data_IF_323107545277
#
_entry.id   IF_323107545277
#
_cell.length_a   1.000
_cell.length_b   1.000
_cell.length_c   1.000
_cell.angle_alpha   90.00
_cell.angle_beta   90.00
_cell.angle_gamma   90.00
#
_symmetry.space_group_name_H-M   'P 1'
#
loop_
_entity.id
_entity.type
_entity.pdbx_description
1 polymer ?
#
# COMPACT_ATOMS: atom_id res chain seq x y z
N UNK A 1 11.44 18.63 37.84
CA UNK A 1 12.34 17.67 37.97
C UNK A 1 14.10 18.19 38.00
N UNK A 2 14.50 18.14 36.52
CA UNK A 2 15.63 18.87 36.46
C UNK A 2 15.80 20.44 36.90
N UNK A 3 14.94 21.31 36.88
CA UNK A 3 15.17 22.65 37.82
C UNK A 3 15.17 22.08 38.81
N UNK A 4 14.52 21.50 39.47
CA UNK A 4 14.35 21.36 41.25
C UNK A 4 15.69 20.41 41.51
N UNK A 5 16.74 19.84 40.47
CA UNK A 5 17.53 19.46 41.41
C UNK A 5 18.91 20.25 40.47
N UNK A 6 18.50 21.63 40.51
CA UNK A 6 19.72 22.25 40.05
C UNK A 6 20.33 21.63 38.30
N UNK A 7 20.02 21.34 37.47
CA UNK A 7 20.48 21.03 36.01
C UNK A 7 19.52 21.53 34.88
N UNK A 8 20.68 22.15 34.50
CA UNK A 8 19.80 22.65 32.73
C UNK A 8 19.25 21.88 32.09
N UNK A 9 18.41 21.50 31.34
CA UNK A 9 17.49 21.02 30.27
C UNK A 9 17.55 21.91 28.87
N UNK A 10 17.64 21.81 27.84
CA UNK A 10 17.73 22.37 26.88
C UNK A 10 17.21 21.55 25.70
N UNK A 11 16.40 21.76 24.45
CA UNK A 11 16.02 21.03 23.53
C UNK A 11 17.31 21.03 22.40
N UNK A 12 17.79 20.01 21.86
CA UNK A 12 19.27 20.05 21.20
C UNK A 12 18.79 19.92 19.76
N UNK A 13 20.15 19.63 18.92
CA UNK A 13 19.77 18.78 17.67
C UNK A 13 18.85 19.28 16.40
N UNK A 14 18.06 18.43 15.59
CA UNK A 14 17.58 18.84 14.84
C UNK A 14 16.57 18.73 14.93
N UNK A 15 15.50 19.10 16.59
CA UNK A 15 14.57 19.37 17.10
C UNK A 15 14.31 21.27 16.67
N UNK A 16 15.45 21.82 17.41
CA UNK A 16 16.06 22.86 17.31
C UNK A 16 15.89 23.41 15.45
N UNK A 17 16.39 22.68 14.74
CA UNK A 17 15.96 23.51 13.58
C UNK A 17 14.33 23.51 12.58
N UNK A 18 14.19 22.19 13.12
CA UNK A 18 12.58 22.19 12.65
C UNK A 18 11.68 22.98 12.87
N UNK A 19 11.98 23.45 14.39
CA UNK A 19 10.99 24.54 15.15
C UNK A 19 11.26 25.53 14.30
N UNK A 20 12.43 25.70 14.36
CA UNK A 20 12.91 27.27 13.59
C UNK A 20 12.37 27.27 12.37
N UNK A 21 11.91 26.36 12.06
CA UNK A 21 11.27 26.40 10.64
C UNK A 21 10.08 26.14 10.55
N UNK A 22 9.37 26.68 11.65
CA UNK A 22 7.83 26.12 11.37
C UNK A 22 7.32 24.81 11.43
N UNK A 23 7.94 23.54 11.57
CA UNK A 23 8.00 22.52 11.37
C UNK A 23 7.96 21.37 12.39
N UNK A 24 7.09 20.78 13.15
CA UNK A 24 7.03 19.76 14.42
C UNK A 24 7.70 18.79 14.56
N UNK A 25 8.64 18.70 15.29
CA UNK A 25 9.69 17.84 15.14
C UNK A 25 9.15 16.54 15.32
N UNK A 26 9.81 15.47 14.62
CA UNK A 26 8.93 14.20 14.58
C UNK A 26 9.97 13.16 16.39
N UNK A 27 11.47 13.53 16.36
CA UNK A 27 12.16 13.69 17.08
C UNK A 27 12.42 14.24 18.24
N UNK A 28 12.62 14.78 19.38
CA UNK A 28 12.59 15.51 20.27
C UNK A 28 14.11 15.31 21.19
N UNK A 29 15.07 15.95 20.70
CA UNK A 29 16.45 15.67 21.67
C UNK A 29 16.80 16.66 22.41
N UNK A 30 17.44 15.99 23.93
CA UNK A 30 16.99 16.85 24.79
C UNK A 30 18.89 17.18 25.41
N UNK A 31 19.66 17.62 25.69
CA UNK A 31 20.54 18.33 26.28
C UNK A 31 20.36 18.79 27.42
N UNK A 32 21.60 17.81 28.58
CA UNK A 32 21.45 18.78 29.78
C UNK A 32 22.98 18.31 30.81
N UNK A 33 23.21 19.19 31.53
CA UNK A 33 24.40 19.24 32.74
C UNK A 33 24.52 18.57 33.36
N UNK A 34 23.28 17.17 33.81
CA UNK A 34 23.28 16.13 34.68
C UNK A 34 23.77 14.68 33.81
N UNK A 35 25.11 14.38 34.66
CA UNK A 35 25.57 13.04 34.37
C UNK A 35 24.72 12.07 34.29
N UNK A 36 25.13 11.03 33.50
CA UNK A 36 24.48 9.87 33.37
C UNK A 36 24.05 9.19 34.68
N UNK A 37 25.07 9.21 35.56
CA UNK A 37 24.58 8.60 37.01
C UNK A 37 23.64 9.60 37.66
N UNK A 38 23.68 10.75 37.76
CA UNK A 38 23.20 11.49 37.97
C UNK A 38 21.54 11.95 37.66
N UNK A 39 21.07 11.32 36.13
CA UNK A 39 19.90 11.20 35.69
C UNK A 39 19.25 10.10 35.99
N UNK A 40 19.93 8.83 36.09
CA UNK A 40 20.10 7.55 36.22
C UNK A 40 18.89 7.94 38.22
N UNK A 41 19.66 8.25 39.21
CA UNK A 41 18.98 8.63 40.18
C UNK A 41 17.67 9.37 40.85
N UNK A 42 17.95 10.60 39.70
CA UNK A 42 17.08 12.05 39.61
C UNK A 42 15.59 10.94 38.37
N UNK A 43 15.55 9.97 37.84
CA UNK A 43 14.67 9.24 36.97
C UNK A 43 14.54 8.31 38.41
N UNK A 44 15.16 7.56 39.03
CA UNK A 44 14.50 6.38 40.09
C UNK A 44 14.05 7.14 41.74
N UNK A 45 14.83 8.26 42.15
CA UNK A 45 13.90 8.88 42.99
C UNK A 45 12.63 9.28 42.25
N UNK A 46 12.55 9.77 40.94
CA UNK A 46 11.23 10.29 41.03
C UNK A 46 10.07 9.90 40.60
N UNK A 47 10.09 7.88 40.27
CA UNK A 47 9.71 7.27 39.77
C UNK A 47 9.44 6.97 38.02
N UNK A 48 10.55 7.04 37.78
CA UNK A 48 10.50 7.37 35.96
C UNK A 48 10.88 6.53 35.63
N UNK A 49 9.98 5.62 34.61
CA UNK A 49 10.71 4.73 33.97
C UNK A 49 11.84 4.85 33.14
N UNK A 50 12.79 4.13 32.90
CA UNK A 50 13.93 4.27 32.14
C UNK A 50 13.91 2.84 30.84
N UNK A 51 14.04 3.63 29.48
CA UNK A 51 13.53 2.53 28.89
C UNK A 51 14.80 1.80 28.06
N UNK A 52 16.24 2.06 27.99
CA UNK A 52 17.39 1.51 27.66
C UNK A 52 18.96 1.90 28.09
N UNK A 53 19.25 0.94 28.03
CA UNK A 53 21.00 1.31 29.25
C UNK A 53 22.13 0.84 28.21
N UNK A 54 21.62 0.48 26.61
CA UNK A 54 22.72 0.52 25.62
C UNK A 54 23.38 1.94 25.40
N UNK A 55 22.38 3.05 25.92
CA UNK A 55 23.15 4.21 25.03
C UNK A 55 23.96 4.56 26.28
N UNK A 56 24.01 4.30 27.18
CA UNK A 56 24.51 4.99 28.21
C UNK A 56 26.38 5.07 28.35
N UNK A 57 26.92 4.45 27.68
CA UNK A 57 28.41 4.38 27.03
C UNK A 57 28.46 5.66 26.12
N UNK A 58 27.85 6.25 25.37
CA UNK A 58 27.99 7.13 24.77
C UNK A 58 27.18 8.24 25.36
N UNK A 59 27.01 8.26 27.08
CA UNK A 59 26.43 9.68 27.53
C UNK A 59 24.40 9.54 27.28
N UNK A 60 23.92 8.69 27.03
CA UNK A 60 22.25 9.19 26.71
C UNK A 60 21.68 8.08 27.57
N UNK A 61 20.71 8.91 28.58
CA UNK A 61 19.34 7.97 29.12
C UNK A 61 18.29 8.37 28.36
N UNK A 62 17.39 7.68 28.19
CA UNK A 62 16.05 7.46 27.42
C UNK A 62 15.19 6.79 28.88
N UNK A 63 14.16 7.99 28.92
CA UNK A 63 13.11 8.46 30.38
C UNK A 63 11.80 8.35 29.42
N UNK A 64 10.70 7.40 30.27
CA UNK A 64 9.46 7.60 29.72
C UNK A 64 8.54 7.69 31.13
N UNK A 65 7.63 8.92 30.78
CA UNK A 65 7.23 9.61 31.30
C UNK A 65 5.57 9.58 30.47
N UNK A 66 4.52 9.01 31.48
CA UNK A 66 3.12 8.95 31.00
C UNK A 66 2.40 10.46 30.53
N UNK A 67 1.88 11.21 29.99
CA UNK A 67 1.58 12.08 29.93
C UNK A 67 -0.18 12.38 30.36
N UNK A 68 -0.55 13.06 31.26
CA UNK A 68 -1.48 13.19 31.71
C UNK A 68 -2.26 14.82 30.45
N UNK A 69 -3.02 14.18 29.75
CA UNK A 69 -3.42 14.86 28.14
C UNK A 69 -3.31 14.34 27.13
N UNK A 70 -3.90 13.46 26.45
CA UNK A 70 -4.36 12.89 25.19
C UNK A 70 -2.86 13.52 24.16
N UNK A 71 -2.06 12.37 23.51
CA UNK A 71 -2.09 12.45 22.26
C UNK A 71 -0.08 12.75 22.08
N UNK A 72 0.57 12.52 23.31
CA UNK A 72 2.17 13.01 23.02
C UNK A 72 2.93 11.50 23.77
N UNK A 73 2.89 10.15 23.33
CA UNK A 73 3.95 9.60 23.37
C UNK A 73 5.55 10.40 23.66
N UNK A 74 6.12 11.06 24.70
CA UNK A 74 7.22 11.59 24.42
C UNK A 74 8.75 10.87 25.34
N UNK A 75 9.08 9.59 24.42
CA UNK A 75 10.66 9.30 25.05
C UNK A 75 11.51 10.53 25.00
N UNK A 76 12.02 10.68 26.06
CA UNK A 76 12.59 11.83 26.55
C UNK A 76 14.09 11.19 26.30
N UNK A 77 14.82 11.12 25.05
CA UNK A 77 16.21 11.40 25.15
C UNK A 77 17.36 12.31 25.65
N UNK A 78 17.63 11.75 26.69
CA UNK A 78 18.96 12.96 26.90
C UNK A 78 20.11 12.52 27.12
N UNK A 79 21.15 13.49 26.42
CA UNK A 79 22.81 13.72 25.95
C UNK A 79 22.99 14.52 26.77
N UNK A 80 24.27 13.74 27.78
CA UNK A 80 25.20 14.93 27.89
C UNK A 80 26.14 15.42 27.10
N UNK A 81 26.28 16.84 27.62
CA UNK A 81 27.40 17.67 26.71
C UNK A 81 28.49 17.47 27.00
N UNK A 82 29.40 16.39 26.07
CA UNK A 82 30.55 16.28 26.04
C UNK A 82 31.44 17.31 25.30
N UNK A 83 32.50 18.13 25.40
CA UNK A 83 33.29 18.90 24.73
C UNK A 83 33.82 17.74 23.04
N UNK A 84 33.64 16.52 22.84
CA UNK A 84 34.09 16.07 21.56
C UNK A 84 32.79 16.03 20.51
N UNK A 85 32.30 16.68 20.57
CA UNK A 85 30.92 16.46 19.08
C UNK A 85 30.47 18.27 18.89
N UNK A 86 31.59 18.88 18.51
CA UNK A 86 31.04 20.45 18.13
C UNK A 86 30.71 20.80 16.65
N UNK A 87 29.65 20.27 16.36
CA UNK A 87 28.91 21.08 15.25
C UNK A 87 28.34 22.44 16.09
N UNK A 88 29.57 23.43 15.68
CA UNK A 88 29.80 24.73 16.03
C UNK A 88 28.77 25.14 17.29
N UNK A 89 28.49 25.51 18.38
CA UNK A 89 27.54 26.37 19.11
C UNK A 89 27.66 27.94 18.23
N UNK A 90 26.55 28.08 18.52
CA UNK A 90 26.12 29.58 17.76
C UNK A 90 26.08 30.19 19.33
N UNK A 91 27.01 31.23 19.93
CA UNK A 91 26.91 32.01 21.10
C UNK A 91 25.94 33.36 20.82
N UNK A 92 24.76 33.19 21.15
CA UNK A 92 23.93 34.43 21.30
C UNK A 92 24.70 35.36 22.71
N UNK A 93 25.61 36.02 22.45
CA UNK A 93 25.28 37.44 23.42
C UNK A 93 25.67 38.47 22.43
N UNK A 94 24.65 39.22 21.94
CA UNK A 94 24.43 40.12 21.36
C UNK A 94 23.00 40.07 20.97
N UNK A 95 21.71 40.64 21.96
CA UNK A 95 20.39 41.72 22.01
C UNK A 95 20.92 42.86 21.48
N UNK A 96 20.33 43.04 20.20
CA UNK A 96 20.78 44.26 19.81
C UNK A 96 21.40 44.55 18.42
N UNK A 97 21.05 44.31 17.24
CA UNK A 97 21.62 44.71 16.00
C UNK A 97 20.52 44.08 15.00
N UNK A 98 19.83 44.89 13.80
CA UNK A 98 19.29 43.74 12.62
C UNK A 98 20.28 42.50 11.81
N UNK A 99 19.45 41.99 11.46
CA UNK A 99 19.85 40.45 10.76
C UNK A 99 21.33 40.61 9.63
N UNK A 100 21.72 40.05 9.75
CA UNK A 100 22.87 39.78 8.49
C UNK A 100 21.93 38.40 7.14
N UNK A 101 22.11 38.87 6.19
CA UNK A 101 22.03 38.11 5.16
C UNK A 101 22.80 36.81 5.32
N UNK A 102 22.20 35.54 4.98
CA UNK A 102 22.33 34.50 4.43
C UNK A 102 23.84 34.04 4.07
N UNK A 103 25.22 34.33 4.22
CA UNK A 103 25.93 33.61 3.33
C UNK A 103 27.11 33.68 4.68
N UNK A 104 27.68 32.45 4.64
CA UNK A 104 29.02 32.12 5.81
C UNK A 104 29.85 32.26 5.38
N UNK A 105 30.58 33.39 6.39
CA UNK A 105 31.71 33.98 6.15
C UNK A 105 33.24 33.31 5.98
N UNK A 106 34.19 33.79 5.57
CA UNK A 106 35.13 33.21 5.41
C UNK A 106 36.33 32.92 6.15
N UNK A 107 36.17 32.80 7.54
CA UNK A 107 37.27 32.16 8.28
C UNK A 107 37.27 31.38 9.19
N UNK A 108 36.22 30.07 8.33
CA UNK A 108 36.44 28.67 9.04
C UNK A 108 37.28 28.15 7.92
N UNK A 109 37.70 28.74 7.06
CA UNK A 109 38.87 27.76 5.97
C UNK A 109 39.96 27.41 6.14
N UNK A 110 40.30 27.85 6.89
CA UNK A 110 41.79 28.36 7.34
C UNK A 110 42.66 27.07 8.41
N UNK A 111 42.18 26.39 8.72
CA UNK A 111 42.13 25.97 10.04
C UNK A 111 42.15 23.87 9.80
N UNK A 112 40.91 23.60 8.72
CA UNK A 112 41.23 22.26 8.02
C UNK A 112 42.17 21.95 7.65
N UNK A 113 43.53 22.89 6.69
CA UNK A 113 44.03 22.46 5.60
C UNK A 113 45.54 21.38 6.16
N UNK A 114 46.09 21.58 7.35
CA UNK A 114 47.02 20.84 8.45
C UNK A 114 46.85 19.38 8.18
N UNK A 115 45.53 19.10 8.31
CA UNK A 115 45.50 17.35 8.07
C UNK A 115 45.47 16.55 6.86
N UNK A 116 45.31 17.07 5.74
CA UNK A 116 44.73 16.65 4.66
C UNK A 116 45.76 16.60 3.58
N UNK A 117 47.52 17.01 3.92
CA UNK A 117 48.58 17.57 3.00
C UNK A 117 49.08 16.25 2.80
N UNK A 118 48.68 15.03 1.87
CA UNK A 118 49.22 13.78 1.38
C UNK A 118 47.97 13.62 -0.16
N UNK A 119 48.84 14.00 -1.13
CA UNK A 119 48.53 13.55 -2.62
C UNK A 119 47.61 14.58 -3.46
N UNK A 120 48.28 15.75 -3.78
CA UNK A 120 48.34 16.16 -5.37
C UNK A 120 47.04 16.38 -5.92
N UNK A 121 47.19 17.98 -6.16
CA UNK A 121 46.21 18.59 -7.02
C UNK A 121 46.41 18.29 -8.45
N UNK A 122 45.19 18.83 -9.28
CA UNK A 122 45.20 19.64 -10.61
C UNK A 122 43.86 20.13 -10.72
N UNK A 123 43.49 21.18 -11.73
CA UNK A 123 43.05 22.57 -11.63
C UNK A 123 41.74 22.37 -11.89
N UNK A 124 41.40 23.55 -11.77
CA UNK A 124 39.66 24.44 -11.84
C UNK A 124 39.23 24.67 -13.06
N UNK A 125 37.55 24.42 -13.34
CA UNK A 125 36.96 25.61 -14.07
C UNK A 125 35.66 25.69 -13.63
N UNK A 126 34.55 27.24 -13.39
CA UNK A 126 33.99 26.77 -12.74
C UNK A 126 32.65 26.72 -13.65
N UNK A 127 31.67 25.90 -12.51
CA UNK A 127 29.72 25.84 -12.76
C UNK A 127 29.33 24.33 -11.98
N UNK A 128 28.73 24.61 -11.09
CA UNK A 128 27.55 23.59 -10.35
C UNK A 128 28.83 22.89 -9.50
N UNK A 129 28.69 23.87 -8.18
CA UNK A 129 29.37 23.60 -6.98
C UNK A 129 27.95 23.11 -5.79
N UNK A 130 27.56 21.77 -5.97
CA UNK A 130 26.79 21.60 -4.58
C UNK A 130 26.81 20.19 -4.47
N UNK A 131 26.93 18.90 -5.57
CA UNK A 131 26.99 17.87 -5.01
C UNK A 131 28.56 17.38 -4.96
N UNK A 132 29.73 18.05 -5.08
CA UNK A 132 30.62 17.87 -5.03
C UNK A 132 31.69 18.13 -3.56
N UNK A 133 30.99 18.88 -2.54
CA UNK A 133 31.59 19.49 -1.57
C UNK A 133 30.98 18.98 0.05
N UNK A 134 30.57 17.69 -0.35
CA UNK A 134 30.02 16.52 0.58
C UNK A 134 30.99 15.22 0.31
N UNK A 135 32.30 15.62 0.23
CA UNK A 135 33.55 14.10 0.22
C UNK A 135 33.83 13.80 1.42
N UNK A 136 32.87 13.51 2.50
CA UNK A 136 33.69 12.64 3.71
C UNK A 136 32.90 11.97 4.29
N UNK A 137 31.74 11.67 3.75
CA UNK A 137 30.68 10.51 4.63
C UNK A 137 29.67 10.16 3.08
N UNK A 138 30.08 10.17 2.05
CA UNK A 138 28.85 9.26 0.86
C UNK A 138 30.12 7.63 0.81
N UNK A 139 29.57 6.58 1.78
CA UNK A 139 30.11 5.19 1.41
C UNK A 139 30.22 5.67 -0.30
N UNK A 140 31.73 4.79 -0.78
CA UNK A 140 31.57 4.80 -1.72
C UNK A 140 31.24 4.41 -2.69
N UNK A 141 30.41 5.23 -3.44
CA UNK A 141 28.98 4.83 -4.79
C UNK A 141 30.45 3.92 -6.09
N UNK A 142 29.72 2.99 -6.96
CA UNK A 142 30.33 2.39 -7.88
C UNK A 142 31.04 3.69 -9.15
N UNK A 143 31.89 3.20 -8.73
CA UNK A 143 32.97 3.83 -9.82
C UNK A 143 32.45 4.12 -10.94
N UNK A 144 31.59 3.55 -11.60
CA UNK A 144 31.28 3.35 -12.99
C UNK A 144 30.06 3.97 -13.10
N UNK A 145 29.46 4.31 -12.16
CA UNK A 145 27.81 4.68 -12.08
C UNK A 145 27.61 5.82 -13.46
N UNK A 146 26.14 5.50 -13.62
CA UNK A 146 25.37 6.31 -14.85
C UNK A 146 25.02 7.69 -14.21
N UNK A 147 25.12 9.01 -14.34
CA UNK A 147 24.88 9.96 -14.33
C UNK A 147 23.67 10.72 -14.79
N UNK A 148 23.45 9.93 -16.05
CA UNK A 148 22.74 10.11 -16.99
C UNK A 148 21.28 10.04 -16.60
N UNK A 149 21.39 8.77 -16.09
CA UNK A 149 20.31 7.66 -15.89
C UNK A 149 19.92 8.32 -14.46
N UNK A 150 20.81 9.02 -13.41
CA UNK A 150 20.67 9.29 -12.30
C UNK A 150 19.51 10.27 -12.15
N UNK A 151 20.20 11.32 -13.44
CA UNK A 151 19.26 12.51 -13.66
C UNK A 151 18.04 11.94 -14.35
N UNK A 152 18.21 11.48 -14.65
CA UNK A 152 16.60 11.09 -15.32
C UNK A 152 15.51 10.91 -14.63
N UNK A 153 16.41 9.60 -13.62
CA UNK A 153 15.16 9.03 -12.78
C UNK A 153 14.86 9.67 -11.60
N UNK A 154 15.69 10.75 -11.23
CA UNK A 154 15.67 12.22 -10.13
C UNK A 154 14.56 13.05 -10.40
N UNK A 155 14.38 13.24 -12.00
CA UNK A 155 12.90 14.07 -12.40
C UNK A 155 11.96 12.76 -12.67
N UNK A 156 12.06 11.86 -12.69
CA UNK A 156 10.82 10.59 -12.79
C UNK A 156 10.29 10.46 -12.00
N UNK A 157 11.12 11.06 -10.62
CA UNK A 157 10.57 10.53 -9.01
C UNK A 157 9.85 12.24 -8.30
N UNK A 158 10.07 12.84 -8.95
CA UNK A 158 9.81 14.39 -8.30
C UNK A 158 8.20 14.55 -7.67
N UNK A 159 8.04 15.24 -6.51
CA UNK A 159 6.80 14.68 -5.90
C UNK A 159 6.30 13.29 -5.88
N UNK A 160 6.80 12.58 -6.34
CA UNK A 160 6.29 10.92 -5.16
C UNK A 160 6.43 9.99 -4.45
N UNK A 161 7.22 10.93 -4.02
CA UNK A 161 8.09 10.26 -2.50
C UNK A 161 8.76 8.89 -2.62
N UNK A 162 9.71 8.57 -3.58
CA UNK A 162 10.52 7.39 -4.19
C UNK A 162 11.06 6.79 -2.54
N UNK A 163 10.90 5.37 -3.08
CA UNK A 163 11.93 4.86 -1.81
C UNK A 163 13.82 5.26 -2.06
N UNK A 164 14.22 5.16 -0.27
CA UNK A 164 15.90 5.61 -1.05
C UNK A 164 16.82 5.06 -1.99
N UNK A 165 16.23 3.38 -2.17
CA UNK A 165 17.02 2.52 -3.03
C UNK A 165 16.42 2.92 -4.39
N UNK A 166 15.10 2.99 -4.74
CA UNK A 166 14.30 3.31 -6.30
C UNK A 166 15.39 4.23 -6.97
N UNK A 167 15.75 5.43 -6.47
CA UNK A 167 16.56 6.51 -6.79
C UNK A 167 17.81 5.93 -6.78
N UNK A 168 18.92 5.29 -5.55
CA UNK A 168 19.75 4.73 -5.90
C UNK A 168 20.26 3.82 -6.82
N UNK A 169 19.41 2.76 -7.24
CA UNK A 169 19.07 1.86 -8.40
C UNK A 169 19.91 2.49 -9.73
N UNK A 170 19.01 3.96 -9.87
CA UNK A 170 19.67 4.66 -11.17
C UNK A 170 21.47 4.23 -10.86
N UNK A 171 21.83 4.26 -10.19
CA UNK A 171 23.84 4.60 -10.47
C UNK A 171 24.02 3.26 -10.62
N UNK A 172 22.94 1.90 -10.57
CA UNK A 172 23.88 0.64 -10.92
C UNK A 172 23.62 0.36 -12.39
N UNK A 173 24.47 -0.50 -12.82
CA UNK A 173 24.26 -1.21 -14.04
C UNK A 173 23.83 -2.75 -13.83
N UNK A 174 24.24 -3.45 -12.91
CA UNK A 174 23.83 -5.11 -12.80
C UNK A 174 23.85 -5.02 -11.31
N UNK A 175 23.15 -6.38 -11.27
CA UNK A 175 22.74 -6.79 -9.95
C UNK A 175 23.39 -6.92 -8.81
N UNK A 176 24.89 -7.14 -9.42
CA UNK A 176 26.04 -7.87 -8.37
C UNK A 176 26.37 -6.17 -7.74
N UNK A 177 26.13 -4.86 -8.29
CA UNK A 177 25.95 -3.75 -7.18
C UNK A 177 25.32 -3.47 -6.41
N UNK A 178 24.27 -3.91 -6.54
CA UNK A 178 23.55 -3.92 -5.61
C UNK A 178 23.91 -5.10 -4.10
N UNK A 179 24.65 -6.31 -4.59
CA UNK A 179 25.18 -7.08 -4.07
C UNK A 179 26.35 -6.31 -3.15
N UNK A 180 27.12 -5.56 -3.82
CA UNK A 180 28.52 -4.73 -3.25
C UNK A 180 28.13 -3.85 -1.96
N UNK A 181 26.67 -3.13 -2.46
CA UNK A 181 26.36 -2.39 -1.78
C UNK A 181 25.73 -2.98 -0.17
N UNK A 182 25.09 -3.73 -0.38
CA UNK A 182 24.56 -4.69 0.87
C UNK A 182 25.88 -5.09 1.49
N UNK A 183 26.95 -5.74 1.20
CA UNK A 183 28.13 -6.56 1.80
C UNK A 183 28.80 -5.21 2.79
N UNK A 184 28.67 -3.90 2.41
CA UNK A 184 29.35 -2.82 2.37
C UNK A 184 28.39 -1.72 3.91
N UNK A 185 27.51 -1.60 3.38
CA UNK A 185 26.26 -1.41 4.27
C UNK A 185 25.28 -1.79 5.05
N UNK A 186 24.99 -2.90 4.80
CA UNK A 186 24.64 -4.31 5.42
C UNK A 186 22.68 -3.14 5.45
N UNK A 187 22.34 -3.39 3.95
CA UNK A 187 21.09 -3.02 4.02
C UNK A 187 19.57 -4.16 4.42
N UNK A 188 18.79 -3.53 4.59
CA UNK A 188 17.77 -4.76 5.05
C UNK A 188 17.16 -5.67 3.92
N UNK A 189 17.04 -6.71 3.77
CA UNK A 189 16.52 -7.73 3.33
C UNK A 189 15.16 -6.84 2.01
N UNK A 190 14.28 -6.10 2.29
CA UNK A 190 13.25 -5.51 1.72
C UNK A 190 14.27 -4.26 1.05
N UNK A 191 15.24 -3.37 1.41
CA UNK A 191 15.47 -2.67 0.21
C UNK A 191 16.49 -3.78 -1.11
N UNK A 192 17.57 -4.42 -0.05
CA UNK A 192 18.12 -5.10 -1.18
C UNK A 192 16.70 -5.81 -2.53
N UNK A 193 15.80 -6.46 -1.67
CA UNK A 193 15.32 -7.02 -2.92
C UNK A 193 14.65 -6.17 -3.88
N UNK A 194 14.33 -5.20 -3.28
CA UNK A 194 13.36 -3.81 -3.82
C UNK A 194 14.94 -3.70 -5.21
N UNK A 195 16.41 -3.33 -4.53
CA UNK A 195 17.04 -2.79 -5.32
C UNK A 195 17.47 -4.08 -6.46
N UNK A 196 17.48 -5.22 -6.24
CA UNK A 196 17.39 -5.90 -7.48
C UNK A 196 16.33 -6.27 -8.09
N UNK A 197 15.17 -6.22 -7.76
CA UNK A 197 13.61 -6.42 -8.79
C UNK A 197 13.98 -5.00 -9.81
N UNK A 198 14.31 -3.80 -9.25
CA UNK A 198 14.45 -2.08 -10.36
C UNK A 198 15.53 -2.69 -11.67
N UNK A 199 16.60 -3.00 -10.81
CA UNK A 199 17.51 -3.55 -11.73
C UNK A 199 17.18 -4.25 -12.51
N UNK A 200 16.56 -5.39 -12.48
CA UNK A 200 16.36 -6.60 -13.18
C UNK A 200 15.04 -6.25 -14.10
N UNK A 201 14.10 -5.18 -13.91
CA UNK A 201 13.27 -5.25 -14.49
C UNK A 201 12.72 -3.88 -15.36
N UNK A 202 13.49 -3.05 -14.75
CA UNK A 202 13.52 -1.55 -15.34
C UNK A 202 13.70 -1.21 -16.95
N UNK A 203 13.84 -2.53 -17.47
CA UNK A 203 14.09 -2.53 -19.28
C UNK A 203 13.21 -2.70 -19.79
N UNK A 204 12.70 -4.34 -19.19
CA UNK A 204 11.89 -4.99 -19.45
C UNK A 204 10.38 -5.38 -19.63
N UNK A 205 9.90 -4.93 -17.95
CA UNK A 205 8.85 -4.32 -17.23
C UNK A 205 8.21 -3.16 -17.77
N UNK A 206 7.77 -3.06 -19.08
CA UNK A 206 7.76 -1.91 -19.28
C UNK A 206 6.10 -1.40 -19.99
N UNK A 207 5.17 -0.52 -19.56
CA UNK A 207 3.98 -0.74 -20.46
C UNK A 207 3.39 -1.48 -21.55
N UNK A 208 3.03 -1.57 -22.27
CA UNK A 208 2.30 -2.57 -23.42
C UNK A 208 1.99 -1.00 -24.33
N UNK A 209 2.73 -0.99 -25.16
CA UNK A 209 2.96 -0.06 -26.30
C UNK A 209 1.69 -0.72 -27.17
N UNK A 210 1.34 0.60 -27.68
CA UNK A 210 -0.16 0.34 -29.04
C UNK A 210 -1.27 -0.70 -28.01
N UNK A 211 -1.28 -0.98 -26.79
CA UNK A 211 -2.69 -1.27 -26.26
C UNK A 211 -3.78 -0.61 -25.60
N UNK A 212 -5.07 -0.89 -25.90
CA UNK A 212 -6.16 -0.08 -24.80
C UNK A 212 -5.75 -0.58 -23.16
N UNK A 213 -4.57 -1.26 -23.13
CA UNK A 213 -4.43 -1.59 -21.64
C UNK A 213 -2.93 -1.60 -21.25
N UNK A 214 -2.67 -0.60 -21.26
CA UNK A 214 -1.16 -0.30 -20.49
C UNK A 214 -0.38 -0.51 -19.28
N UNK A 215 -1.42 -0.85 -18.30
CA UNK A 215 -1.23 -1.46 -17.12
C UNK A 215 -1.19 -2.63 -17.24
N UNK A 216 -1.08 -3.34 -18.46
CA UNK A 216 -1.48 -5.02 -18.10
C UNK A 216 -0.05 -5.72 -17.79
N UNK A 217 0.91 -5.90 -18.34
CA UNK A 217 2.47 -6.29 -18.12
C UNK A 217 2.64 -6.21 -16.67
N UNK A 218 2.57 -4.78 -16.08
CA UNK A 218 2.63 -5.02 -14.47
C UNK A 218 1.53 -5.87 -13.73
N UNK A 219 0.13 -5.41 -14.21
CA UNK A 219 -0.73 -6.34 -13.52
C UNK A 219 -0.46 -8.18 -13.70
N UNK A 220 0.09 -8.98 -14.80
CA UNK A 220 0.23 -9.95 -15.78
C UNK A 220 1.87 -10.34 -14.36
N UNK A 221 2.71 -9.30 -14.20
CA UNK A 221 3.92 -9.37 -12.92
C UNK A 221 3.22 -9.54 -11.46
N UNK A 222 1.83 -8.87 -11.37
CA UNK A 222 2.02 -9.24 -9.87
C UNK A 222 1.17 -10.35 -9.68
N UNK A 223 0.24 -10.63 -10.49
CA UNK A 223 -0.43 -11.91 -10.63
C UNK A 223 0.11 -12.89 -10.56
N UNK A 224 1.08 -12.95 -11.18
CA UNK A 224 2.26 -14.22 -11.54
C UNK A 224 3.33 -13.90 -10.35
N UNK A 225 3.11 -13.09 -9.69
CA UNK A 225 4.32 -13.26 -8.46
C UNK A 225 3.64 -13.81 -7.46
N UNK A 226 4.53 -14.51 -6.61
CA UNK A 226 4.17 -15.16 -4.81
C UNK A 226 4.31 -14.84 -4.16
N UNK A 227 5.18 -13.09 -4.33
CA UNK A 227 5.20 -12.56 -3.32
C UNK A 227 4.70 -11.32 -2.90
N UNK A 228 4.31 -11.21 -1.48
CA UNK A 228 3.24 -10.48 -0.84
C UNK A 228 3.61 -8.65 -1.11
N UNK A 229 4.97 -8.20 -1.26
CA UNK A 229 5.14 -7.32 -1.73
C UNK A 229 5.17 -6.65 -3.49
N UNK A 230 4.69 -7.83 -4.16
CA UNK A 230 4.92 -7.62 -5.33
C UNK A 230 4.32 -5.84 -5.92
N UNK A 231 3.38 -5.32 -5.45
CA UNK A 231 2.75 -4.31 -5.88
C UNK A 231 3.51 -3.02 -5.75
N UNK A 232 4.00 -3.27 -4.22
CA UNK A 232 4.87 -2.42 -3.86
C UNK A 232 6.45 -2.36 -4.31
N UNK A 233 6.86 -3.36 -5.34
CA UNK A 233 8.00 -3.29 -6.00
C UNK A 233 7.37 -2.29 -7.25
N UNK A 234 6.24 -2.93 -8.18
CA UNK A 234 5.72 -2.36 -8.86
C UNK A 234 5.90 -0.62 -9.09
N UNK A 235 4.93 -0.56 -7.91
CA UNK A 235 4.88 0.62 -7.95
C UNK A 235 6.33 1.67 -7.46
N UNK A 236 7.20 1.09 -7.25
CA UNK A 236 8.21 2.09 -7.42
C UNK A 236 9.15 1.80 -8.72
N UNK A 237 9.00 0.89 -9.24
CA UNK A 237 9.41 1.08 -10.58
C UNK A 237 8.68 1.58 -11.82
N UNK A 238 7.43 1.68 -10.93
CA UNK A 238 6.26 2.88 -12.38
C UNK A 238 6.76 4.58 -11.71
N UNK A 239 7.62 4.34 -10.65
CA UNK A 239 8.41 5.77 -10.12
C UNK A 239 9.53 6.14 -10.81
N UNK A 240 10.35 4.80 -11.09
CA UNK A 240 11.59 4.87 -11.61
C UNK A 240 11.55 5.14 -12.78
N UNK A 241 10.52 4.74 -13.40
CA UNK A 241 10.35 4.88 -14.87
C UNK A 241 9.38 6.37 -15.50
N UNK A 242 8.88 6.71 -14.58
CA UNK A 242 8.03 8.18 -14.53
C UNK A 242 6.57 8.04 -15.22
N UNK A 243 6.28 6.58 -14.94
CA UNK A 243 4.93 6.58 -15.52
C UNK A 243 3.65 7.00 -14.41
N UNK A 244 3.62 8.11 -14.38
CA UNK A 244 2.87 8.55 -13.07
C UNK A 244 1.37 8.44 -13.33
N UNK A 245 0.92 8.68 -14.03
CA UNK A 245 -0.71 8.02 -14.99
C UNK A 245 -0.93 6.42 -14.82
N UNK A 246 -0.19 5.47 -14.76
CA UNK A 246 -0.01 4.42 -14.45
C UNK A 246 0.28 4.36 -13.27
N UNK A 247 0.87 4.52 -12.18
CA UNK A 247 0.93 4.71 -10.67
C UNK A 247 -0.49 4.61 -10.03
N UNK A 248 -1.13 5.68 -10.41
CA UNK A 248 -2.40 6.16 -9.74
C UNK A 248 -3.10 5.02 -9.93
N UNK A 249 -3.09 4.43 -11.52
CA UNK A 249 -3.90 3.30 -11.54
C UNK A 249 -3.51 2.05 -10.64
N UNK A 250 -2.78 2.05 -10.64
CA UNK A 250 -1.99 0.58 -9.84
C UNK A 250 -2.09 0.63 -8.70
N UNK A 251 -1.83 1.95 -7.72
CA UNK A 251 -2.38 2.11 -6.50
C UNK A 251 -3.99 2.02 -5.93
N UNK A 252 -4.89 2.36 -7.24
CA UNK A 252 -6.39 1.83 -6.74
C UNK A 252 -6.72 0.30 -6.96
N UNK A 253 -5.91 -0.52 -7.92
CA UNK A 253 -6.14 -1.34 -8.36
C UNK A 253 -6.43 -2.74 -7.21
N UNK A 254 -7.46 -3.00 -6.89
CA UNK A 254 -7.85 -4.21 -6.02
C UNK A 254 -7.43 -5.11 -7.02
N UNK A 255 -6.56 -6.34 -6.30
CA UNK A 255 -6.01 -7.34 -7.05
C UNK A 255 -6.89 -8.33 -6.88
N UNK A 256 -8.15 -8.72 -8.24
CA UNK A 256 -9.04 -9.84 -7.77
C UNK A 256 -8.55 -11.19 -7.51
N UNK A 257 -9.20 -11.83 -6.73
CA UNK A 257 -8.70 -13.29 -6.21
C UNK A 257 -9.38 -14.07 -7.59
N UNK A 258 -7.78 -15.03 -7.14
CA UNK A 258 -8.64 -16.12 -8.59
C UNK A 258 -9.03 -17.05 -8.33
N UNK A 259 -10.79 -17.21 -8.65
CA UNK A 259 -11.89 -17.80 -8.46
C UNK A 259 -11.97 -19.22 -8.08
N UNK A 260 -10.96 -19.89 -8.95
CA UNK A 260 -11.04 -21.67 -8.39
C UNK A 260 -9.55 -21.57 -8.50
N UNK A 261 -9.84 -22.76 -6.97
CA UNK A 261 -9.14 -23.60 -5.69
C UNK A 261 -8.74 -24.78 -6.13
N UNK A 262 -7.62 -25.57 -5.68
CA UNK A 262 -7.21 -26.67 -5.86
C UNK A 262 -8.48 -27.88 -4.99
N UNK A 263 -8.91 -27.52 -4.49
CA UNK A 263 -10.50 -28.17 -4.08
C UNK A 263 -11.36 -28.24 -5.14
N UNK A 264 -11.74 -27.09 -5.74
CA UNK A 264 -13.06 -27.41 -6.49
C UNK A 264 -12.11 -28.03 -8.10
N UNK A 265 -10.77 -28.15 -8.20
CA UNK A 265 -10.44 -29.52 -9.03
C UNK A 265 -10.47 -30.89 -8.34
N UNK A 266 -10.44 -30.97 -7.35
CA UNK A 266 -10.60 -32.11 -6.81
C UNK A 266 -11.76 -32.74 -6.76
N UNK A 267 -12.85 -31.89 -6.67
CA UNK A 267 -14.47 -32.16 -7.07
C UNK A 267 -14.84 -32.27 -8.15
N UNK A 268 -14.00 -31.86 -8.98
CA UNK A 268 -14.05 -32.37 -10.12
C UNK A 268 -13.61 -33.81 -10.91
N UNK A 269 -12.81 -34.70 -9.49
CA UNK A 269 -12.64 -35.62 -10.40
C UNK A 269 -10.85 -36.24 -10.79
N UNK A 270 -10.36 -34.78 -10.34
CA UNK A 270 -8.84 -34.74 -9.81
C UNK A 270 -7.54 -35.05 -8.94
N UNK A 271 -7.26 -36.38 -8.69
CA UNK A 271 -6.67 -36.72 -7.53
C UNK A 271 -5.31 -36.54 -7.29
N UNK A 272 -4.52 -36.44 -9.16
CA UNK A 272 -2.95 -36.14 -9.26
C UNK A 272 -2.81 -34.43 -8.59
N UNK A 273 -2.21 -34.20 -6.97
CA UNK A 273 -1.08 -33.24 -7.21
C UNK A 273 -0.26 -32.08 -8.53
N UNK A 274 0.28 -32.91 -9.05
CA UNK A 274 1.03 -32.49 -10.33
C UNK A 274 -0.25 -32.15 -11.42
N UNK A 275 -0.94 -32.69 -12.06
CA UNK A 275 -2.18 -32.42 -12.54
C UNK A 275 -3.15 -31.43 -12.06
N UNK A 276 -3.37 -30.91 -11.05
CA UNK A 276 -4.06 -29.93 -10.45
C UNK A 276 -3.10 -28.45 -10.12
N UNK A 277 -1.83 -28.55 -10.18
CA UNK A 277 -1.02 -27.62 -10.80
C UNK A 277 -1.10 -27.15 -11.79
N UNK A 278 -1.06 -27.75 -13.64
CA UNK A 278 -1.35 -27.84 -14.54
C UNK A 278 -2.10 -26.97 -15.08
N UNK A 279 -3.66 -27.94 -14.11
CA UNK A 279 -4.52 -27.14 -14.31
C UNK A 279 -5.36 -26.20 -14.16
N UNK A 280 -4.65 -25.39 -12.50
CA UNK A 280 -4.37 -24.18 -12.44
C UNK A 280 -4.56 -23.20 -13.18
N UNK A 281 -2.92 -23.64 -13.46
CA UNK A 281 -1.96 -22.52 -14.45
C UNK A 281 -2.74 -22.39 -15.37
N UNK A 282 -3.18 -23.32 -16.38
CA UNK A 282 -4.08 -23.00 -17.64
C UNK A 282 -5.29 -22.46 -17.57
N UNK A 283 -6.15 -22.42 -16.12
CA UNK A 283 -7.37 -21.63 -16.21
C UNK A 283 -7.02 -20.00 -15.58
N UNK A 284 -5.45 -20.10 -15.06
CA UNK A 284 -5.26 -19.10 -14.60
C UNK A 284 -5.00 -17.82 -15.85
N UNK A 285 -4.41 -18.42 -16.80
CA UNK A 285 -3.51 -17.94 -18.21
C UNK A 285 -5.38 -17.31 -18.68
N UNK A 286 -6.39 -18.12 -18.73
CA UNK A 286 -7.55 -18.21 -19.51
C UNK A 286 -8.32 -17.08 -18.93
N UNK A 287 -7.74 -16.80 -17.02
CA UNK A 287 -8.71 -15.54 -16.22
C UNK A 287 -7.75 -14.53 -16.23
N UNK A 288 -6.22 -14.86 -17.03
CA UNK A 288 -5.71 -13.13 -17.24
C UNK A 288 -6.21 -12.48 -18.59
N UNK A 289 -6.43 -13.45 -19.20
CA UNK A 289 -7.11 -13.18 -20.71
C UNK A 289 -8.41 -12.43 -20.25
N UNK A 290 -8.80 -12.80 -19.71
CA UNK A 290 -10.74 -12.74 -19.34
C UNK A 290 -10.74 -11.30 -18.94
N UNK A 291 -9.26 -10.82 -18.20
CA UNK A 291 -9.58 -9.14 -17.89
C UNK A 291 -9.61 -8.05 -19.27
N UNK A 292 -9.84 -8.25 -20.39
CA UNK A 292 -9.88 -7.38 -21.48
C UNK A 292 -11.48 -7.21 -21.50
N UNK A 293 -12.23 -7.22 -20.72
CA UNK A 293 -13.87 -6.68 -20.39
C UNK A 293 -14.64 -7.71 -20.63
N UNK A 294 -14.41 -8.79 -21.56
CA UNK A 294 -15.09 -9.88 -22.26
C UNK A 294 -16.07 -10.85 -21.06
N UNK A 295 -16.99 -10.47 -21.24
CA UNK A 295 -18.57 -11.08 -20.39
C UNK A 295 -18.98 -12.03 -21.30
N UNK A 296 -18.54 -13.13 -20.35
CA UNK A 296 -18.48 -14.73 -20.71
C UNK A 296 -20.10 -15.04 -20.14
N UNK A 297 -20.63 -14.94 -20.91
CA UNK A 297 -22.19 -15.57 -20.89
C UNK A 297 -22.52 -16.85 -21.30
N UNK A 298 -22.55 -17.71 -20.09
CA UNK A 298 -22.37 -19.32 -20.27
C UNK A 298 -23.93 -19.80 -20.18
N UNK A 299 -24.88 -18.68 -19.87
CA UNK A 299 -25.83 -19.33 -19.81
C UNK A 299 -27.22 -18.71 -20.94
N UNK A 300 -26.68 -17.70 -21.70
CA UNK A 300 -27.41 -16.72 -22.33
C UNK A 300 -27.96 -15.93 -22.23
N UNK A 301 -28.36 -15.38 -20.98
CA UNK A 301 -28.80 -14.48 -20.07
C UNK A 301 -28.33 -13.26 -20.72
N UNK A 302 -27.81 -12.94 -21.35
CA UNK A 302 -27.92 -11.63 -22.22
C UNK A 302 -29.48 -11.72 -23.22
N UNK A 303 -29.31 -13.10 -23.33
CA UNK A 303 -30.62 -13.03 -24.85
C UNK A 303 -31.70 -13.24 -24.41
N UNK A 304 -31.57 -13.67 -22.96
CA UNK A 304 -33.02 -13.53 -22.07
C UNK A 304 -33.03 -11.92 -21.43
N UNK A 305 -32.40 -11.47 -21.57
CA UNK A 305 -32.23 -10.49 -21.10
C UNK A 305 -32.79 -9.43 -22.08
N UNK A 306 -32.15 -9.42 -23.74
CA UNK A 306 -32.60 -9.01 -24.89
C UNK A 306 -34.53 -8.98 -25.09
N UNK A 307 -34.41 -10.11 -24.66
CA UNK A 307 -36.20 -10.82 -24.73
C UNK A 307 -36.88 -10.73 -23.63
N UNK A 308 -36.54 -10.28 -22.53
CA UNK A 308 -37.28 -9.97 -21.33
C UNK A 308 -38.10 -11.54 -20.70
N UNK A 309 -37.44 -12.48 -20.65
CA UNK A 309 -37.62 -13.52 -20.40
C UNK A 309 -36.63 -14.05 -18.73
N UNK A 310 -37.80 -14.45 -18.00
CA UNK A 310 -37.36 -14.73 -16.39
C UNK A 310 -37.36 -16.00 -16.74
N UNK A 311 -36.13 -16.78 -15.88
CA UNK A 311 -35.59 -18.49 -15.97
C UNK A 311 -34.79 -18.59 -15.10
N UNK A 312 -35.11 -19.77 -14.81
CA UNK A 312 -34.71 -20.14 -13.28
C UNK A 312 -32.97 -20.70 -13.90
N UNK A 313 -31.70 -20.41 -13.75
CA UNK A 313 -30.66 -20.92 -14.03
C UNK A 313 -30.38 -22.25 -13.87
N UNK A 314 -30.22 -23.67 -14.78
CA UNK A 314 -30.62 -24.74 -14.71
C UNK A 314 -31.86 -25.26 -14.32
N UNK A 315 -32.05 -26.78 -13.59
CA UNK A 315 -33.29 -27.29 -13.43
C UNK A 315 -34.94 -26.34 -12.40
N UNK A 316 -35.41 -26.11 -12.47
CA UNK A 316 -36.28 -24.81 -11.72
C UNK A 316 -36.40 -25.86 -10.42
N UNK A 317 -37.22 -26.90 -10.37
CA UNK A 317 -37.44 -27.59 -9.14
C UNK A 317 -36.46 -27.88 -8.14
N UNK A 318 -35.25 -28.02 -8.75
CA UNK A 318 -34.02 -28.18 -7.67
C UNK A 318 -33.31 -26.47 -6.89
N UNK A 319 -33.84 -25.64 -7.75
CA UNK A 319 -33.35 -24.26 -7.67
C UNK A 319 -34.34 -23.82 -6.62
N UNK A 320 -35.42 -24.18 -6.98
CA UNK A 320 -36.64 -23.05 -5.85
C UNK A 320 -36.85 -24.74 -4.44
N UNK A 321 -36.24 -25.84 -4.25
CA UNK A 321 -36.08 -26.60 -3.02
C UNK A 321 -34.83 -25.79 -2.39
N UNK A 322 -33.93 -25.68 -2.74
CA UNK A 322 -32.71 -24.76 -2.14
C UNK A 322 -33.27 -23.23 -1.33
N UNK A 323 -34.24 -22.54 -1.95
CA UNK A 323 -34.97 -21.61 -1.29
C UNK A 323 -36.23 -21.49 -1.92
N UNK A 324 -36.95 -21.44 -0.94
CA UNK A 324 -39.00 -21.60 -1.33
C UNK A 324 -39.36 -20.23 -2.00
N UNK A 325 -38.66 -19.19 -1.12
CA UNK A 325 -39.21 -17.64 -1.41
C UNK A 325 -38.76 -17.49 -2.86
N UNK A 326 -37.86 -18.10 -3.55
CA UNK A 326 -37.52 -17.48 -5.31
C UNK A 326 -38.99 -18.25 -6.32
N UNK A 327 -39.93 -18.53 -5.29
CA UNK A 327 -41.31 -18.87 -5.70
C UNK A 327 -41.76 -17.34 -6.33
N UNK A 328 -41.61 -16.78 -5.06
CA UNK A 328 -42.57 -15.28 -4.71
C UNK A 328 -41.46 -14.06 -5.77
N UNK A 329 -40.35 -14.60 -5.74
CA UNK A 329 -39.20 -13.32 -6.66
C UNK A 329 -39.58 -13.95 -7.74
N UNK A 330 -39.33 -14.90 -8.56
CA UNK A 330 -40.04 -15.30 -9.74
C UNK A 330 -41.27 -14.48 -10.36
N UNK A 331 -42.45 -14.11 -9.40
CA UNK A 331 -43.52 -13.61 -9.86
C UNK A 331 -42.66 -12.01 -9.79
N UNK A 332 -42.27 -11.78 -8.55
CA UNK A 332 -41.46 -10.22 -8.54
C UNK A 332 -40.74 -9.37 -10.07
N UNK A 333 -40.37 -10.94 -10.27
CA UNK A 333 -38.93 -10.50 -11.38
C UNK A 333 -39.84 -10.19 -12.66
N UNK A 334 -40.54 -11.33 -12.78
CA UNK A 334 -41.68 -11.26 -14.20
C UNK A 334 -42.44 -9.75 -13.80
N UNK A 335 -42.85 -9.71 -13.09
CA UNK A 335 -44.00 -8.39 -12.78
C UNK A 335 -43.13 -7.04 -13.41
N UNK A 336 -41.38 -6.81 -12.94
CA UNK A 336 -40.96 -6.18 -13.10
C UNK A 336 -40.30 -6.09 -14.79
N UNK A 337 -39.59 -6.84 -15.46
CA UNK A 337 -38.95 -7.41 -16.42
C UNK A 337 -39.91 -7.75 -17.62
N UNK A 338 -40.80 -8.72 -17.92
CA UNK A 338 -41.36 -8.76 -18.81
C UNK A 338 -42.62 -7.71 -19.26
N UNK A 339 -42.49 -7.67 -20.58
CA UNK A 339 -43.42 -6.46 -21.11
C UNK A 339 -44.86 -6.73 -21.26
N UNK A 340 -45.47 -7.88 -21.78
CA UNK A 340 -46.45 -8.74 -21.89
C UNK A 340 -46.91 -9.34 -21.40
N UNK A 341 -47.56 -9.73 -20.04
CA UNK A 341 -48.40 -10.99 -19.62
C UNK A 341 -48.45 -12.33 -20.10
N UNK A 342 -48.47 -13.49 -20.08
CA UNK A 342 -48.52 -14.73 -19.96
C UNK A 342 -47.54 -15.45 -21.06
N UNK A 343 -46.76 -14.73 -21.20
CA UNK A 343 -44.73 -15.62 -21.67
C UNK A 343 -44.54 -16.42 -20.55
N UNK A 344 -45.32 -16.74 -19.83
CA UNK A 344 -44.19 -18.00 -18.75
C UNK A 344 -44.21 -19.32 -19.18
N UNK A 345 -42.86 -19.64 -18.90
CA UNK A 345 -42.12 -21.14 -19.55
C UNK A 345 -43.14 -21.90 -18.75
N UNK A 346 -43.17 -23.02 -19.21
CA UNK A 346 -44.32 -23.57 -19.19
C UNK A 346 -43.64 -24.90 -17.77
N UNK A 347 -42.52 -25.33 -18.19
CA UNK A 347 -41.80 -26.04 -16.80
C UNK A 347 -41.26 -25.14 -15.71
N UNK A 348 -41.28 -24.05 -15.88
CA UNK A 348 -41.18 -23.11 -14.57
C UNK A 348 -42.61 -22.91 -13.76
N UNK A 349 -43.61 -22.86 -14.50
CA UNK A 349 -44.94 -22.64 -13.86
C UNK A 349 -45.47 -24.31 -12.97
N UNK A 350 -44.82 -25.34 -14.08
CA UNK A 350 -44.88 -26.68 -13.28
C UNK A 350 -44.26 -26.98 -12.08
N UNK A 351 -42.71 -26.39 -11.93
CA UNK A 351 -41.86 -26.49 -10.99
C UNK A 351 -42.60 -25.58 -9.89
N UNK A 352 -43.11 -24.24 -9.87
CA UNK A 352 -43.96 -23.39 -8.80
C UNK A 352 -44.73 -24.15 -8.05
N UNK A 353 -45.82 -24.83 -8.92
CA UNK A 353 -47.03 -25.60 -8.58
C UNK A 353 -46.72 -26.73 -7.61
N UNK A 354 -45.64 -27.70 -8.20
CA UNK A 354 -45.12 -28.50 -7.10
C UNK A 354 -44.71 -28.33 -5.90
N UNK A 355 -43.92 -27.03 -5.76
CA UNK A 355 -43.49 -26.91 -4.80
C UNK A 355 -44.01 -25.80 -3.88
N UNK A 356 -45.17 -25.12 -3.99
CA UNK A 356 -45.64 -23.67 -3.46
C UNK A 356 -45.73 -24.21 -1.78
N UNK A 357 -45.94 -25.42 -1.79
CA UNK A 357 -46.10 -26.32 -0.18
C UNK A 357 -44.99 -25.50 0.61
N UNK A 358 -43.64 -25.75 0.18
CA UNK A 358 -42.68 -25.38 0.64
C UNK A 358 -42.82 -23.65 1.18
N UNK A 359 -43.47 -23.35 0.81
CA UNK A 359 -43.22 -21.09 1.64
C UNK A 359 -43.77 -21.11 2.91
N UNK A 360 -44.85 -22.14 3.00
CA UNK A 360 -44.98 -22.18 4.70
C UNK A 360 -43.53 -22.37 5.80
N UNK A 361 -42.41 -22.75 5.06
CA UNK A 361 -41.50 -22.76 6.23
C UNK A 361 -40.89 -21.21 5.73
N UNK A 362 -41.00 -20.44 5.62
CA UNK A 362 -41.18 -19.16 5.31
C UNK A 362 -41.00 -17.99 6.08
N UNK A 363 -40.15 -17.66 6.34
CA UNK A 363 -41.24 -16.32 7.20
C UNK A 363 -42.00 -15.08 7.32
N UNK A 364 -42.96 -15.11 8.01
CA UNK A 364 -44.05 -14.28 6.77
C UNK A 364 -43.57 -12.79 6.86
N UNK A 365 -42.51 -12.20 7.47
CA UNK A 365 -42.09 -11.22 7.08
C UNK A 365 -41.20 -11.09 5.87
N UNK A 366 -40.36 -11.92 5.46
CA UNK A 366 -40.19 -12.36 4.02
C UNK A 366 -40.83 -12.28 3.10
N UNK A 367 -41.94 -12.84 3.42
CA UNK A 367 -43.35 -13.60 2.32
C UNK A 367 -43.67 -11.90 2.23
N UNK A 368 -43.66 -11.13 3.01
CA UNK A 368 -44.76 -9.68 2.83
C UNK A 368 -43.98 -8.97 2.15
N UNK A 369 -42.56 -8.71 2.07
CA UNK A 369 -41.29 -7.89 1.98
C UNK A 369 -41.59 -8.25 0.08
N UNK A 370 -41.83 -9.72 -0.47
CA UNK A 370 -41.60 -10.21 -1.49
C UNK A 370 -43.02 -9.46 -2.57
N UNK A 371 -44.21 -10.41 -1.32
CA UNK A 371 -45.42 -9.97 -1.90
C UNK A 371 -45.73 -8.17 -2.19
N UNK A 372 -45.25 -7.07 -1.01
CA UNK A 372 -45.25 -6.01 -1.52
C UNK A 372 -44.98 -5.56 -2.59
N UNK A 373 -43.94 -6.00 -3.43
CA UNK A 373 -43.13 -5.98 -4.26
C UNK A 373 -43.88 -6.17 -5.40
N UNK A 374 -44.64 -7.41 -5.68
CA UNK A 374 -45.43 -7.87 -6.14
C UNK A 374 -46.48 -7.35 -7.11
N UNK A 375 -47.21 -6.76 -5.46
CA UNK A 375 -48.24 -5.53 -5.61
C UNK A 375 -48.21 -4.14 -6.19
N UNK A 376 -46.84 -4.00 -5.97
CA UNK A 376 -46.44 -2.30 -6.70
C UNK A 376 -45.71 -2.61 -8.19
N UNK A 377 -45.59 -3.90 -8.93
CA UNK A 377 -45.43 -3.94 -9.99
C UNK A 377 -46.02 -4.47 -11.32
N UNK A 378 -45.79 -4.45 -12.44
CA UNK A 378 -46.39 -4.23 -13.47
C UNK A 378 -47.26 -5.89 -13.51
N UNK A 379 -47.97 -6.00 -14.38
CA UNK A 379 -49.05 -7.19 -14.82
C UNK A 379 -49.44 -7.67 -13.16
N UNK A 380 -49.52 -6.78 -12.17
CA UNK A 380 -50.17 -7.76 -10.98
C UNK A 380 -51.54 -8.35 -10.85
N UNK A 381 -52.33 -8.13 -11.85
CA UNK A 381 -53.98 -8.43 -11.76
C UNK A 381 -53.69 -9.84 -12.71
N UNK A 382 -53.03 -10.27 -13.43
CA UNK A 382 -52.52 -11.68 -14.11
C UNK A 382 -51.20 -12.51 -13.01
N UNK A 383 -50.64 -11.30 -12.49
CA UNK A 383 -49.72 -12.36 -11.47
C UNK A 383 -50.43 -12.86 -10.37
N UNK A 384 -51.21 -12.00 -9.46
CA UNK A 384 -52.23 -12.69 -8.52
C UNK A 384 -52.98 -13.59 -9.32
N UNK A 385 -54.11 -12.95 -10.35
CA UNK A 385 -54.58 -14.81 -11.05
C UNK A 385 -53.66 -16.18 -10.91
N UNK A 386 -52.65 -15.68 -11.23
CA UNK A 386 -51.98 -17.04 -11.60
C UNK A 386 -51.27 -17.42 -10.32
N UNK A 387 -51.05 -16.94 -9.33
CA UNK A 387 -50.44 -17.26 -7.56
C UNK A 387 -51.92 -18.38 -6.89
N UNK A 388 -53.18 -17.41 -7.33
CA UNK A 388 -54.30 -18.75 -7.35
C UNK A 388 -54.40 -19.91 -8.35
N UNK A 389 -53.93 -19.79 -9.53
CA UNK A 389 -54.57 -21.34 -10.20
C UNK A 389 -53.17 -22.26 -10.35
N UNK A 390 -52.11 -21.98 -9.55
CA UNK A 390 -50.89 -22.75 -9.30
C UNK A 390 -51.31 -23.12 -7.84
N UNK A 391 -52.22 -22.56 -6.79
CA UNK A 391 -52.40 -23.38 -5.75
C UNK A 391 -51.21 -22.60 -4.49
N UNK A 392 -50.52 -21.29 -5.07
CA UNK A 392 -49.44 -20.64 -4.23
C UNK A 392 -50.46 -19.95 -2.84
N UNK A 393 -51.56 -19.15 -3.35
CA UNK A 393 -51.95 -18.90 -2.57
C UNK A 393 -51.95 -19.23 -0.65
N UNK A 394 -52.50 -20.47 -1.02
CA UNK A 394 -52.58 -20.41 0.63
C UNK A 394 -51.34 -20.61 1.34
N UNK A 395 -50.46 -20.25 0.92
CA UNK A 395 -48.90 -21.01 1.41
C UNK A 395 -48.09 -19.57 1.48
N UNK A 396 -48.80 -18.43 1.30
CA UNK A 396 -48.79 -16.69 1.46
C UNK A 396 -49.26 -16.60 2.57
#
# INVERSE_FOLDING_TARGET
LFVKEHHELRIAGGAVRDLLSGVKPQDVDFATTATPAQMKELFQSAGIRMINNKGEKHGTITARREAVDTSFFAGLSCQVSGENRVHTWCPFSCLGAHPPPLLASGRTWSVLPLCCSARRAVPQSPGHHVLRTVGSALARLPANASLEEFNKVSKNVEGFSPKPMTVLTSLFKVQDDVAKLDLRLKISKEEKNLGLFIVKNRKDLIKAVDSSEPLKPYQDFIIDSREADATARVCELLKYQGEHGLLEQMQQWAIPPFPVSGHDIRKAGVSSGKEIGVLLQQLREQWKKSFDGTLFDYFNGYEDLKNKKVRFVGQAKQRIQEDYLRILRYFRFYGKIVDTPGDHDPETLEAIAENAKGLAGISGERIWVELKKILTGNHVNHLIHLIYELDVAPYI
#
